data_IF_235268354229
#
_entry.id   IF_235268354229
#
_cell.length_a   1.000
_cell.length_b   1.000
_cell.length_c   1.000
_cell.angle_alpha   90.00
_cell.angle_beta   90.00
_cell.angle_gamma   90.00
#
_symmetry.space_group_name_H-M   'P 1'
#
loop_
_entity.id
_entity.type
_entity.pdbx_description
1 polymer ?
#
# COMPACT_ATOMS: atom_id res chain seq x y z
N UNK A 1 -9.01 -15.43 -26.40
CA UNK A 1 -9.86 -15.23 -25.36
C UNK A 1 -9.16 -14.49 -24.03
N UNK A 2 -9.50 -13.29 -23.26
CA UNK A 2 -8.51 -13.14 -22.09
C UNK A 2 -8.35 -13.51 -21.20
N UNK A 3 -7.52 -13.65 -20.09
CA UNK A 3 -7.52 -14.05 -18.69
C UNK A 3 -7.73 -13.42 -17.93
N UNK A 4 -8.24 -13.52 -16.81
CA UNK A 4 -8.34 -12.69 -15.53
C UNK A 4 -7.11 -12.67 -14.49
N UNK A 5 -7.22 -11.56 -14.02
CA UNK A 5 -5.56 -11.59 -13.12
C UNK A 5 -6.61 -10.78 -12.15
N UNK A 6 -5.38 -11.14 -10.54
CA UNK A 6 -6.00 -10.54 -9.44
C UNK A 6 -4.60 -9.62 -8.98
N UNK A 7 -4.68 -8.13 -8.94
CA UNK A 7 -3.86 -7.16 -8.48
C UNK A 7 -3.91 -6.80 -7.27
N UNK A 8 -3.00 -7.27 -6.74
CA UNK A 8 -3.05 -6.52 -5.20
C UNK A 8 -2.35 -5.17 -5.02
N UNK A 9 -2.23 -4.23 -4.92
CA UNK A 9 -2.06 -3.04 -4.68
C UNK A 9 -1.66 -2.55 -3.05
N UNK A 10 -0.97 -3.07 -2.69
CA UNK A 10 -0.33 -2.14 -0.90
C UNK A 10 0.31 -1.11 -1.31
N UNK A 11 -0.15 0.19 -0.77
CA UNK A 11 0.44 1.40 -0.56
C UNK A 11 0.28 1.82 0.49
N UNK A 12 1.52 2.18 0.96
CA UNK A 12 2.00 3.37 2.09
C UNK A 12 2.68 4.31 1.49
N UNK A 13 2.99 5.45 2.33
CA UNK A 13 3.37 6.46 2.18
C UNK A 13 5.03 6.53 1.74
N UNK A 14 5.79 5.29 2.15
CA UNK A 14 7.35 4.78 1.63
C UNK A 14 7.51 3.76 0.59
N UNK A 15 6.24 2.87 -0.08
CA UNK A 15 6.50 2.05 -0.86
C UNK A 15 5.06 1.78 -1.58
N UNK A 16 4.85 1.65 -2.63
CA UNK A 16 3.92 1.01 -3.31
C UNK A 16 4.25 -0.65 -3.55
N UNK A 17 3.40 -1.57 -3.48
CA UNK A 17 3.60 -3.27 -3.78
C UNK A 17 2.59 -3.49 -4.97
N UNK A 18 2.75 -3.76 -6.13
CA UNK A 18 2.12 -4.52 -6.78
C UNK A 18 2.73 -5.72 -7.21
N UNK A 19 1.21 -6.86 -7.05
CA UNK A 19 1.27 -8.00 -7.32
C UNK A 19 0.25 -8.81 -8.02
N UNK A 20 0.33 -9.38 -9.07
CA UNK A 20 0.00 -10.55 -9.97
C UNK A 20 -0.49 -11.22 -9.45
N UNK A 21 -1.94 -11.93 -9.14
CA UNK A 21 -1.82 -13.59 -9.14
C UNK A 21 -2.63 -13.73 -9.92
N UNK A 22 -2.92 -15.34 -10.31
CA UNK A 22 -4.25 -15.75 -10.59
C UNK A 22 -5.43 -15.57 -10.03
N UNK A 23 -6.89 -15.74 -10.55
CA UNK A 23 -7.91 -15.88 -9.95
C UNK A 23 -8.17 -16.44 -7.71
N UNK A 24 -7.17 -17.97 -8.11
CA UNK A 24 -7.04 -18.24 -6.73
C UNK A 24 -6.35 -17.24 -5.95
N UNK A 25 -5.15 -16.96 -6.60
CA UNK A 25 -3.79 -16.40 -5.48
C UNK A 25 -2.94 -17.13 -5.14
N UNK A 26 -3.07 -18.57 -5.88
CA UNK A 26 -2.28 -19.81 -5.40
C UNK A 26 -0.67 -19.35 -5.79
N UNK A 27 -0.99 -18.62 -7.43
CA UNK A 27 0.18 -18.21 -8.52
C UNK A 27 0.84 -17.35 -8.26
N UNK A 28 1.89 -16.32 -8.78
CA UNK A 28 1.98 -14.65 -8.70
C UNK A 28 2.65 -14.70 -9.99
N UNK A 29 2.08 -13.50 -10.84
CA UNK A 29 2.16 -14.01 -11.90
C UNK A 29 3.22 -12.77 -12.25
N UNK A 30 3.51 -11.92 -11.75
CA UNK A 30 3.92 -10.51 -11.66
C UNK A 30 4.11 -9.69 -10.33
N UNK A 31 5.41 -9.44 -10.48
CA UNK A 31 5.29 -8.41 -9.00
C UNK A 31 6.75 -7.51 -9.35
N UNK A 32 6.22 -6.11 -8.65
CA UNK A 32 6.60 -4.79 -8.76
C UNK A 32 6.84 -4.32 -7.67
N UNK A 33 7.63 -3.75 -7.17
CA UNK A 33 7.83 -2.20 -6.17
C UNK A 33 7.94 -1.19 -6.59
N UNK A 34 7.35 -0.20 -6.16
CA UNK A 34 8.04 1.11 -5.78
C UNK A 34 9.53 1.20 -6.23
N UNK A 35 10.18 0.83 -5.43
CA UNK A 35 11.86 0.60 -5.29
C UNK A 35 12.59 -0.04 -6.25
N UNK A 36 11.93 -0.43 -7.37
CA UNK A 36 12.46 -1.01 -8.17
C UNK A 36 12.07 -0.13 -9.26
N UNK A 37 11.00 1.25 -9.35
CA UNK A 37 11.43 1.90 -10.34
C UNK A 37 11.94 3.55 -9.91
N UNK A 38 12.57 3.53 -8.79
CA UNK A 38 12.85 4.77 -8.55
C UNK A 38 14.21 4.59 -7.44
N UNK A 39 15.19 5.24 -7.42
CA UNK A 39 16.76 5.44 -7.14
C UNK A 39 16.79 5.58 -5.74
N UNK A 40 15.47 6.78 -4.99
CA UNK A 40 15.61 7.09 -3.83
C UNK A 40 14.80 6.14 -3.30
N UNK A 41 14.95 5.85 -1.87
CA UNK A 41 13.95 5.14 -0.99
C UNK A 41 12.87 5.93 -0.40
N UNK A 42 12.83 6.88 -0.50
CA UNK A 42 11.61 8.07 -0.14
C UNK A 42 10.47 8.11 -1.02
N UNK A 43 11.11 8.54 -2.70
CA UNK A 43 10.08 8.54 -3.49
C UNK A 43 9.12 7.22 -4.17
N UNK A 44 9.64 6.19 -3.37
CA UNK A 44 8.86 4.85 -3.45
C UNK A 44 7.63 4.89 -3.14
N UNK A 45 7.26 5.73 -2.66
CA UNK A 45 5.90 5.62 -2.36
C UNK A 45 4.92 6.51 -2.94
N UNK A 46 5.67 7.76 -3.61
CA UNK A 46 5.11 8.51 -4.40
C UNK A 46 4.07 8.28 -5.58
N UNK A 47 3.56 9.08 -6.13
CA UNK A 47 2.59 9.37 -7.49
C UNK A 47 3.37 8.76 -8.49
N UNK A 48 4.70 8.93 -9.00
CA UNK A 48 5.72 8.90 -9.47
C UNK A 48 5.78 7.13 -9.68
N UNK A 49 6.52 7.08 -8.70
CA UNK A 49 6.68 4.88 -8.20
C UNK A 49 5.23 4.55 -8.86
N UNK A 50 4.07 4.75 -7.75
CA UNK A 50 3.29 4.02 -8.63
C UNK A 50 2.82 3.76 -9.70
N UNK A 51 2.92 4.72 -10.84
CA UNK A 51 2.61 4.94 -11.67
C UNK A 51 4.00 4.51 -12.70
N UNK A 52 4.90 4.15 -12.60
CA UNK A 52 5.87 3.44 -13.07
C UNK A 52 5.69 1.72 -12.71
N UNK A 53 5.41 1.60 -11.59
CA UNK A 53 5.15 0.25 -11.50
C UNK A 53 3.96 -0.56 -12.04
N UNK A 54 2.84 0.12 -11.92
CA UNK A 54 1.68 0.13 -12.64
C UNK A 54 1.76 -0.41 -14.38
N UNK A 55 2.68 0.79 -14.77
CA UNK A 55 3.11 0.71 -16.48
C UNK A 55 3.88 -0.88 -16.55
N UNK A 56 4.64 -1.22 -15.69
CA UNK A 56 5.73 -2.36 -15.72
C UNK A 56 4.70 -3.38 -15.66
N UNK A 57 4.01 -3.71 -14.39
CA UNK A 57 2.69 -4.63 -14.48
C UNK A 57 2.11 -4.94 -15.49
N UNK A 58 1.70 -4.05 -15.80
CA UNK A 58 0.59 -3.99 -17.49
C UNK A 58 1.45 -4.43 -18.81
N UNK A 59 2.75 -4.48 -18.58
CA UNK A 59 3.76 -5.03 -19.78
C UNK A 59 4.18 -6.04 -19.05
N UNK A 60 4.43 -6.57 -18.15
CA UNK A 60 3.96 -8.09 -18.05
C UNK A 60 2.89 -9.11 -18.17
N UNK A 61 1.74 -8.23 -17.46
CA UNK A 61 0.74 -9.12 -18.13
C UNK A 61 -0.09 -9.14 -19.33
N UNK A 62 0.57 -8.09 -19.85
CA UNK A 62 0.27 -8.37 -21.42
C UNK A 62 1.16 -9.34 -22.02
N UNK A 63 2.41 -9.81 -21.74
CA UNK A 63 3.59 -10.93 -22.14
C UNK A 63 2.56 -12.00 -22.08
N UNK A 64 2.13 -11.96 -20.45
CA UNK A 64 0.83 -13.01 -20.11
C UNK A 64 -0.60 -13.49 -20.80
N UNK A 65 -1.01 -12.51 -21.81
CA UNK A 65 -1.99 -12.69 -22.15
C UNK A 65 -3.06 -11.88 -21.19
N UNK A 66 -2.88 -11.74 -20.02
CA UNK A 66 -3.98 -11.39 -19.20
C UNK A 66 -4.34 -9.60 -19.66
N UNK A 67 -5.15 -9.47 -20.04
CA UNK A 67 -6.65 -8.54 -20.29
C UNK A 67 -7.18 -8.24 -19.50
N UNK A 68 -7.20 -8.78 -18.26
CA UNK A 68 -8.97 -8.35 -17.69
C UNK A 68 -8.10 -8.41 -16.31
N UNK A 69 -8.38 -7.51 -15.19
CA UNK A 69 -7.65 -7.53 -13.71
C UNK A 69 -8.95 -7.39 -13.07
N UNK A 70 -9.25 -8.44 -12.00
CA UNK A 70 -9.56 -7.81 -10.50
C UNK A 70 -8.64 -6.51 -9.72
N UNK A 71 -8.78 -5.49 -9.33
CA UNK A 71 -7.71 -4.77 -8.28
C UNK A 71 -8.25 -4.45 -6.93
N UNK A 72 -7.49 -5.15 -6.19
CA UNK A 72 -7.74 -4.99 -5.07
C UNK A 72 -6.79 -4.41 -3.75
N UNK A 73 -7.03 -3.01 -3.72
CA UNK A 73 -5.87 -2.05 -3.06
C UNK A 73 -6.11 -2.12 -1.73
N UNK A 74 -4.94 -2.00 -0.99
CA UNK A 74 -5.19 -1.40 0.56
C UNK A 74 -4.07 -0.19 0.94
N UNK A 75 -4.23 0.27 2.06
CA UNK A 75 -3.18 1.11 2.58
C UNK A 75 -2.58 0.38 3.55
N UNK A 76 -2.19 1.20 4.91
CA UNK A 76 -1.43 0.36 5.84
C UNK A 76 -2.26 -0.21 7.11
N UNK A 77 -3.90 0.35 7.08
CA UNK A 77 -4.66 -0.43 7.94
C UNK A 77 -4.06 -0.28 9.82
N UNK A 78 -5.14 -0.74 9.91
CA UNK A 78 -5.19 -1.23 11.28
C UNK A 78 -5.24 0.28 12.46
N UNK A 79 -4.29 1.02 12.80
CA UNK A 79 -4.28 2.03 13.58
C UNK A 79 -3.77 3.53 13.26
N UNK A 80 -3.63 2.78 11.65
CA UNK A 80 -2.73 4.04 10.75
C UNK A 80 -3.83 4.26 10.15
N UNK A 81 -3.13 4.98 8.77
CA UNK A 81 -4.18 5.54 7.47
C UNK A 81 -4.75 4.88 7.24
N UNK A 82 -5.87 4.98 6.67
CA UNK A 82 -6.45 3.77 5.80
C UNK A 82 -6.51 4.67 4.39
N UNK A 83 -5.68 5.77 4.05
CA UNK A 83 -5.26 5.92 2.99
C UNK A 83 -4.68 4.94 2.25
N UNK A 84 -4.95 4.93 0.49
CA UNK A 84 -3.21 4.30 -0.55
C UNK A 84 -2.84 4.99 -1.31
N UNK A 85 -2.00 5.98 -1.13
CA UNK A 85 -2.07 7.28 -1.70
C UNK A 85 -1.42 6.93 -3.10
N UNK A 86 -0.86 5.75 -3.02
CA UNK A 86 -0.29 5.22 -4.39
C UNK A 86 -1.21 4.39 -5.38
N UNK A 87 -2.16 4.34 -4.72
CA UNK A 87 -3.10 3.23 -5.28
C UNK A 87 -4.14 3.76 -6.55
N UNK A 88 -4.28 5.17 -6.42
CA UNK A 88 -5.10 6.01 -7.37
C UNK A 88 -4.27 6.34 -8.91
N UNK A 89 -2.77 6.49 -8.25
CA UNK A 89 -2.33 6.99 -9.69
C UNK A 89 -2.13 5.24 -10.22
N UNK A 90 -1.55 4.59 -9.45
CA UNK A 90 -1.48 3.23 -10.23
C UNK A 90 -3.00 2.29 -10.82
N UNK A 91 -3.94 2.61 -10.51
CA UNK A 91 -5.03 2.48 -11.17
C UNK A 91 -5.35 3.24 -12.67
N UNK A 92 -5.00 4.55 -12.91
CA UNK A 92 -4.85 5.42 -13.48
C UNK A 92 -3.96 4.81 -14.52
N UNK A 93 -2.98 4.67 -14.29
CA UNK A 93 -1.74 4.14 -15.09
C UNK A 93 -2.52 2.66 -15.34
N UNK A 94 -2.70 2.27 -15.06
CA UNK A 94 -3.00 0.36 -15.41
C UNK A 94 -4.39 0.90 -16.55
N UNK A 95 -5.54 1.68 -16.35
CA UNK A 95 -6.76 2.10 -17.61
C UNK A 95 -5.51 2.52 -18.50
N UNK A 96 -4.69 3.70 -18.39
CA UNK A 96 -4.02 4.10 -19.40
C UNK A 96 -3.27 3.40 -20.64
N UNK A 97 -2.69 2.34 -19.82
CA UNK A 97 -1.74 0.64 -20.27
C UNK A 97 -2.74 0.21 -21.56
N UNK A 98 -4.44 0.21 -21.32
CA UNK A 98 -5.43 -0.92 -22.11
C UNK A 98 -5.56 -1.89 -20.93
N UNK A 99 -5.14 -1.78 -19.75
CA UNK A 99 -5.39 -3.07 -18.94
C UNK A 99 -7.14 -2.70 -18.63
N UNK A 100 -7.63 -3.56 -19.13
CA UNK A 100 -9.41 -3.96 -18.56
C UNK A 100 -9.71 -3.88 -16.86
N UNK A 101 -9.78 -2.99 -16.23
CA UNK A 101 -10.52 -3.62 -14.73
C UNK A 101 -11.58 -3.70 -14.84
N UNK A 102 -11.87 -4.91 -14.21
CA UNK A 102 -13.41 -5.37 -14.33
C UNK A 102 -14.05 -5.17 -12.81
N UNK A 103 -13.18 -4.84 -11.71
CA UNK A 103 -13.44 -4.50 -10.20
C UNK A 103 -12.64 -3.75 -9.48
N UNK A 104 -12.74 -2.92 -8.82
CA UNK A 104 -12.08 -2.08 -7.73
C UNK A 104 -12.54 -2.81 -6.63
N UNK A 105 -11.41 -3.08 -5.23
CA UNK A 105 -11.95 -3.66 -4.14
C UNK A 105 -10.90 -2.57 -3.22
N UNK A 106 -11.40 -1.91 -2.05
CA UNK A 106 -10.87 -1.32 -1.03
C UNK A 106 -10.90 -2.49 0.01
N UNK A 107 -9.13 -3.42 0.49
CA UNK A 107 -9.49 -4.34 1.23
C UNK A 107 -8.58 -3.97 2.43
N UNK A 108 -8.23 -2.39 2.47
CA UNK A 108 -7.54 -2.32 3.75
C UNK A 108 -7.98 -2.46 5.28
N UNK A 109 -7.47 -3.06 5.91
CA UNK A 109 -7.78 -4.14 7.12
C UNK A 109 -8.42 -2.99 7.72
N UNK A 110 -9.59 -3.27 8.50
CA UNK A 110 -10.18 -2.09 9.06
C UNK A 110 -10.18 -2.36 10.87
N UNK A 111 -9.71 -2.85 11.94
CA UNK A 111 -9.40 -3.42 13.29
C UNK A 111 -11.03 -3.15 13.71
N UNK A 112 -11.94 -3.72 14.17
CA UNK A 112 -13.48 -3.93 15.24
C UNK A 112 -13.00 -2.77 16.39
N UNK A 113 -11.62 -3.87 16.84
CA UNK A 113 -11.25 -3.20 18.17
C UNK A 113 -9.92 -4.10 19.10
N UNK A 114 -9.11 -3.31 17.41
CA UNK A 114 -7.72 -4.43 17.81
C UNK A 114 -7.41 -3.08 18.46
N UNK A 115 -5.80 -3.25 18.24
CA UNK A 115 -4.54 -2.97 19.10
C UNK A 115 -5.42 -1.29 19.51
N UNK A 116 -3.96 -0.64 20.61
CA UNK A 116 -4.72 0.57 21.36
C UNK A 116 -3.80 1.28 20.24
N UNK A 117 -4.49 2.51 19.59
CA UNK A 117 -4.20 3.35 19.22
C UNK A 117 -2.57 4.06 19.71
N UNK A 118 -1.49 4.37 19.23
CA UNK A 118 -1.00 5.54 19.45
C UNK A 118 -1.33 6.94 20.06
N UNK A 119 -1.74 6.76 21.06
CA UNK A 119 -2.16 7.90 21.56
C UNK A 119 -1.24 8.66 22.55
N UNK A 120 0.36 8.07 22.74
CA UNK A 120 0.65 8.13 23.96
C UNK A 120 1.90 8.97 23.60
N UNK A 121 2.00 10.15 22.93
CA UNK A 121 3.08 10.89 22.83
C UNK A 121 2.84 11.68 23.67
N UNK A 122 1.60 12.08 24.33
CA UNK A 122 0.90 13.46 25.22
C UNK A 122 1.47 12.59 26.27
N UNK A 123 1.13 11.34 26.41
CA UNK A 123 1.28 10.62 28.01
C UNK A 123 2.95 10.72 27.71
N UNK A 124 3.40 10.10 27.25
CA UNK A 124 4.90 10.15 27.13
C UNK A 124 5.37 11.17 27.79
N UNK A 125 5.16 12.92 27.52
CA UNK A 125 5.10 14.10 27.48
C UNK A 125 4.99 13.99 29.00
N UNK A 126 4.18 13.94 29.67
CA UNK A 126 2.94 14.19 30.39
C UNK A 126 3.96 13.44 31.65
N UNK A 127 4.52 12.24 31.61
CA UNK A 127 5.57 11.15 32.40
C UNK A 127 6.88 11.93 32.05
N UNK A 128 7.46 12.43 31.15
CA UNK A 128 8.70 13.11 31.65
C UNK A 128 8.74 14.39 32.82
N UNK A 129 7.87 15.02 32.17
CA UNK A 129 7.44 16.27 33.16
C UNK A 129 7.63 16.02 34.26
N UNK A 130 6.32 14.91 34.76
CA UNK A 130 6.61 14.55 35.60
C UNK A 130 7.74 13.62 36.58
N UNK A 131 8.27 13.54 35.90
CA UNK A 131 10.00 13.19 36.22
C UNK A 131 10.85 13.96 36.85
N UNK A 132 10.86 15.18 35.72
CA UNK A 132 11.26 16.19 35.85
C UNK A 132 11.31 17.41 36.83
N UNK A 133 9.96 16.79 37.36
CA UNK A 133 9.05 17.63 38.49
C UNK A 133 9.66 17.28 39.64
N UNK A 134 9.43 15.84 39.59
CA UNK A 134 9.06 15.44 40.83
C UNK A 134 10.46 14.70 41.30
N UNK A 135 11.56 14.93 40.61
CA UNK A 135 12.71 14.01 40.85
C UNK A 135 13.60 14.99 42.45
N UNK A 136 12.13 14.81 42.22
CA UNK A 136 12.58 15.83 42.92
C UNK A 136 11.60 14.39 43.57
N UNK A 137 11.38 13.56 43.34
CA UNK A 137 10.25 13.14 43.10
C UNK A 137 10.81 11.90 43.20
N UNK A 138 11.05 11.31 42.77
CA UNK A 138 11.08 10.95 42.10
C UNK A 138 10.85 10.75 41.56
N UNK A 139 11.18 11.50 42.14
CA UNK A 139 11.16 11.40 41.59
C UNK A 139 10.64 11.02 41.89
N UNK A 140 10.23 10.94 41.68
CA UNK A 140 10.11 10.79 41.53
C UNK A 140 9.16 10.40 41.03
#
# INVERSE_FOLDING_TARGET
MGHKAVLHIFSTYNNVLITATDLTGAETLAKVSGGQVTKKGSDAGGQFAATRAAEKIAEMLAEKEFDQVIVKYRGAGGNRSHSAPGATAAIRALTRAGVQITRIEDVTPIPTNGTKAKGGRRGRRAVSYTHLTLPTKRIV
#
